data_IF_742982526154
#
_entry.id   IF_742982526154
#
_cell.length_a   1.000
_cell.length_b   1.000
_cell.length_c   1.000
_cell.angle_alpha   90.00
_cell.angle_beta   90.00
_cell.angle_gamma   90.00
#
_symmetry.space_group_name_H-M   'P 1'
#
loop_
_entity.id
_entity.type
_entity.pdbx_description
1 polymer ?
#
# COMPACT_ATOMS: atom_id res chain seq x y z
N UNK A 1 -54.21 -6.05 51.81
CA UNK A 1 -53.17 -6.95 51.08
C UNK A 1 -52.47 -5.32 50.15
N UNK A 2 -51.02 -5.51 51.29
CA UNK A 2 -49.89 -6.02 51.52
C UNK A 2 -49.12 -5.30 50.04
N UNK A 3 -48.06 -4.44 50.64
CA UNK A 3 -47.41 -4.10 51.75
C UNK A 3 -46.49 -2.99 51.17
N UNK A 4 -46.07 -2.31 52.36
CA UNK A 4 -44.80 -1.71 52.82
C UNK A 4 -44.36 -0.67 51.74
N UNK A 5 -44.28 0.90 51.76
CA UNK A 5 -43.64 1.63 52.97
C UNK A 5 -42.37 1.69 52.45
N UNK A 6 -41.39 3.03 52.58
CA UNK A 6 -41.64 4.26 53.15
C UNK A 6 -40.92 5.07 52.56
N UNK A 7 -41.19 6.40 52.61
CA UNK A 7 -40.25 7.80 53.51
C UNK A 7 -38.64 7.49 53.41
N UNK A 8 -37.88 8.78 53.00
CA UNK A 8 -37.48 9.99 53.33
C UNK A 8 -36.68 10.55 52.51
N UNK A 9 -36.72 11.39 51.69
CA UNK A 9 -36.92 13.06 52.33
C UNK A 9 -34.85 13.72 52.47
N UNK A 10 -34.65 14.80 51.71
CA UNK A 10 -33.65 15.93 51.75
C UNK A 10 -32.56 15.72 51.60
N UNK A 11 -31.78 16.01 50.62
CA UNK A 11 -31.45 17.74 50.30
C UNK A 11 -29.51 17.36 50.53
N UNK A 12 -28.86 17.65 49.59
CA UNK A 12 -27.73 18.40 49.28
C UNK A 12 -26.97 17.92 48.16
N UNK A 13 -26.49 18.99 47.83
CA UNK A 13 -25.28 19.31 46.70
C UNK A 13 -24.05 18.59 46.38
N UNK A 14 -22.75 18.49 45.64
CA UNK A 14 -21.49 17.80 44.81
C UNK A 14 -22.41 17.34 43.71
N UNK A 15 -21.59 17.32 42.99
CA UNK A 15 -20.57 18.21 42.42
C UNK A 15 -20.54 18.17 40.89
N UNK A 16 -20.36 19.14 40.56
CA UNK A 16 -20.09 19.84 39.12
C UNK A 16 -18.62 19.54 39.27
N UNK A 17 -17.79 18.91 38.15
CA UNK A 17 -16.35 18.60 38.08
C UNK A 17 -16.08 17.55 38.68
N UNK A 18 -16.27 16.22 37.77
CA UNK A 18 -15.19 15.23 37.64
C UNK A 18 -15.74 14.03 36.77
N UNK A 19 -15.81 14.40 35.03
CA UNK A 19 -15.37 13.38 34.47
C UNK A 19 -14.25 13.76 33.14
N UNK A 20 -13.32 14.43 33.67
CA UNK A 20 -12.41 14.22 32.42
C UNK A 20 -12.27 12.88 33.04
N UNK A 21 -12.13 11.83 31.98
CA UNK A 21 -11.55 10.96 31.92
C UNK A 21 -9.77 10.91 31.78
N UNK A 22 -9.46 10.33 32.67
CA UNK A 22 -7.97 9.80 32.33
C UNK A 22 -7.58 9.35 30.98
N UNK A 23 -7.37 10.80 29.96
CA UNK A 23 -6.34 10.70 28.72
C UNK A 23 -5.63 10.05 29.59
N UNK A 24 -4.86 8.46 29.18
CA UNK A 24 -3.41 8.11 29.13
C UNK A 24 -2.88 8.72 27.76
N UNK A 25 -1.61 9.44 28.45
CA UNK A 25 -0.83 10.45 27.79
C UNK A 25 -1.02 9.27 26.11
N UNK A 26 -1.46 10.31 24.98
CA UNK A 26 -1.69 9.71 23.13
C UNK A 26 -0.45 8.55 23.24
N UNK A 27 -0.35 7.31 22.62
CA UNK A 27 1.03 6.81 22.57
C UNK A 27 0.65 6.67 20.94
N UNK A 28 1.43 7.60 20.39
CA UNK A 28 1.68 7.28 19.11
C UNK A 28 2.83 6.20 18.69
N UNK A 29 2.09 5.36 17.98
CA UNK A 29 2.98 4.09 17.58
C UNK A 29 3.75 4.76 15.95
N UNK A 30 4.56 5.16 15.78
CA UNK A 30 5.18 5.45 14.59
C UNK A 30 6.68 4.49 14.26
N UNK A 31 6.79 4.48 13.08
CA UNK A 31 7.50 3.34 12.59
C UNK A 31 7.91 3.61 10.77
N UNK A 32 9.01 2.99 10.70
CA UNK A 32 9.56 3.04 8.94
C UNK A 32 9.43 1.59 8.59
N UNK A 33 9.34 2.01 7.09
CA UNK A 33 9.16 0.50 6.27
C UNK A 33 10.75 0.62 5.74
N UNK A 34 11.71 -0.07 6.14
CA UNK A 34 13.16 -0.36 6.01
C UNK A 34 13.31 -1.39 5.21
N UNK A 35 13.52 -1.37 3.91
CA UNK A 35 13.76 -3.00 3.81
C UNK A 35 14.94 -3.59 3.59
N UNK A 36 16.05 -2.56 3.60
CA UNK A 36 18.00 -3.20 4.10
C UNK A 36 17.88 -3.72 5.10
N UNK A 37 17.28 -3.07 6.63
CA UNK A 37 17.35 -4.10 8.08
C UNK A 37 17.25 -2.24 8.50
N UNK A 38 17.34 -2.18 10.02
CA UNK A 38 17.36 -1.60 11.12
C UNK A 38 18.33 -0.84 11.05
N UNK A 39 18.42 0.95 10.61
CA UNK A 39 19.00 1.88 11.06
C UNK A 39 19.27 1.93 12.13
N UNK A 40 20.66 2.15 12.39
CA UNK A 40 20.56 2.70 14.28
C UNK A 40 20.25 3.77 14.93
N UNK A 41 19.72 4.83 14.51
CA UNK A 41 19.42 6.21 14.41
C UNK A 41 17.95 6.12 14.64
N UNK A 42 17.25 4.97 14.25
CA UNK A 42 15.90 5.10 14.44
C UNK A 42 15.71 4.51 15.87
N UNK A 43 16.05 3.49 15.68
CA UNK A 43 15.77 2.81 17.69
C UNK A 43 15.22 4.03 18.63
N UNK A 44 16.09 5.22 18.54
CA UNK A 44 15.60 5.93 19.77
C UNK A 44 14.86 6.74 19.09
N UNK A 45 14.04 6.72 18.14
CA UNK A 45 13.76 7.91 17.21
C UNK A 45 12.22 7.49 16.79
N UNK A 46 11.78 6.05 16.78
CA UNK A 46 10.64 5.69 16.51
C UNK A 46 10.44 4.69 17.44
N UNK A 47 8.98 4.15 17.29
CA UNK A 47 8.80 2.19 17.93
C UNK A 47 9.14 1.21 17.26
N UNK A 48 8.58 1.44 15.81
CA UNK A 48 8.94 0.24 14.98
C UNK A 48 9.87 0.27 13.63
N UNK A 49 9.89 -0.51 13.31
CA UNK A 49 10.38 -1.08 11.62
C UNK A 49 10.03 -2.18 10.76
N UNK A 50 9.56 -1.97 9.53
CA UNK A 50 9.14 -2.89 8.74
C UNK A 50 10.22 -3.55 7.71
N UNK A 51 11.09 -4.34 7.79
CA UNK A 51 11.92 -5.19 7.27
C UNK A 51 11.66 -5.94 5.90
N UNK A 52 12.11 -5.80 4.65
CA UNK A 52 12.04 -7.16 3.96
C UNK A 52 13.06 -8.07 4.30
N UNK A 53 12.75 -9.06 5.01
CA UNK A 53 13.59 -10.09 5.10
C UNK A 53 14.11 -10.89 3.83
N UNK A 54 15.33 -10.75 4.10
CA UNK A 54 16.11 -11.41 2.90
C UNK A 54 17.21 -12.66 3.03
N UNK A 55 17.43 -12.54 4.16
CA UNK A 55 18.09 -13.75 5.01
C UNK A 55 18.63 -13.69 6.04
N UNK A 56 18.78 -14.72 6.88
CA UNK A 56 18.88 -14.74 7.99
C UNK A 56 19.81 -13.94 9.03
N UNK A 57 21.21 -13.71 8.42
CA UNK A 57 22.07 -12.79 8.85
C UNK A 57 21.47 -11.29 8.47
N UNK A 58 20.75 -10.79 8.05
CA UNK A 58 20.19 -9.25 7.82
C UNK A 58 18.91 -9.25 8.84
N UNK A 59 18.14 -9.87 9.39
CA UNK A 59 17.71 -10.14 9.74
C UNK A 59 17.63 -10.57 11.72
N UNK A 60 19.14 -10.98 11.92
CA UNK A 60 19.76 -10.81 12.96
C UNK A 60 19.95 -10.17 13.32
N UNK A 61 21.18 -9.38 12.63
CA UNK A 61 21.65 -7.95 12.36
C UNK A 61 20.32 -7.15 12.85
N UNK A 62 19.25 -6.76 12.32
CA UNK A 62 18.29 -5.95 12.60
C UNK A 62 17.68 -5.95 13.85
N UNK A 63 17.32 -7.58 14.43
CA UNK A 63 17.40 -7.66 15.83
C UNK A 63 18.12 -7.36 16.75
N UNK A 64 19.46 -7.53 16.24
CA UNK A 64 20.80 -6.96 17.32
C UNK A 64 20.82 -5.69 17.36
N UNK A 65 20.30 -5.14 16.25
CA UNK A 65 20.09 -3.23 16.57
C UNK A 65 19.37 -3.07 17.65
N UNK A 66 18.44 -3.65 17.92
CA UNK A 66 16.84 -3.39 18.72
C UNK A 66 17.15 -4.16 19.97
N UNK A 67 17.86 -4.67 20.58
CA UNK A 67 18.39 -5.32 21.75
C UNK A 67 18.82 -4.06 22.72
N UNK A 68 17.98 -4.64 23.99
CA UNK A 68 18.19 -3.30 24.94
C UNK A 68 17.20 -2.11 24.94
N UNK A 69 16.64 -2.10 24.10
CA UNK A 69 15.32 -0.91 23.71
C UNK A 69 13.76 -1.78 23.53
N UNK A 70 13.00 -0.73 23.66
CA UNK A 70 11.61 -1.28 23.40
C UNK A 70 11.26 -1.18 21.78
N UNK A 71 12.01 -0.90 21.11
CA UNK A 71 11.99 -0.72 19.17
C UNK A 71 11.41 -2.33 19.05
N UNK A 72 10.39 -2.54 17.75
CA UNK A 72 9.85 -3.54 17.94
C UNK A 72 10.18 -3.69 15.83
N UNK A 73 10.63 -4.74 15.80
CA UNK A 73 11.41 -5.22 13.80
C UNK A 73 10.83 -6.11 14.00
N UNK A 74 9.44 -5.55 12.58
CA UNK A 74 8.36 -6.21 11.89
C UNK A 74 9.37 -6.75 10.64
N UNK A 75 8.66 -7.68 10.22
CA UNK A 75 9.64 -8.59 9.28
C UNK A 75 8.27 -8.50 7.61
N UNK A 76 8.46 -8.26 6.69
CA UNK A 76 7.74 -8.52 5.53
C UNK A 76 8.88 -9.67 4.88
N UNK A 77 8.24 -11.48 5.25
CA UNK A 77 8.53 -12.46 4.46
C UNK A 77 7.98 -12.94 2.97
N UNK A 78 7.14 -12.02 2.42
CA UNK A 78 7.03 -12.03 0.87
C UNK A 78 8.07 -13.20 -0.08
N UNK A 79 9.11 -12.32 0.40
CA UNK A 79 10.57 -13.31 -1.01
C UNK A 79 11.05 -14.52 -0.28
N UNK A 80 10.33 -14.89 1.31
CA UNK A 80 10.70 -16.24 1.62
C UNK A 80 9.75 -17.28 1.48
N UNK A 81 8.65 -16.36 1.81
CA UNK A 81 7.37 -17.51 1.85
C UNK A 81 6.25 -17.49 0.73
N UNK A 82 6.78 -17.32 -0.48
CA UNK A 82 6.12 -17.20 -1.72
C UNK A 82 6.90 -17.51 -2.60
N UNK A 83 6.38 -18.45 -3.81
CA UNK A 83 7.13 -18.34 -4.88
C UNK A 83 6.31 -17.60 -5.82
N UNK A 84 7.50 -17.27 -6.93
CA UNK A 84 6.60 -16.56 -8.07
C UNK A 84 5.83 -17.68 -9.00
N UNK A 85 4.16 -17.46 -8.97
CA UNK A 85 3.82 -18.04 -10.14
C UNK A 85 4.26 -18.44 -11.75
N UNK A 86 4.35 -20.01 -11.51
CA UNK A 86 4.70 -20.50 -13.04
C UNK A 86 3.87 -19.79 -14.18
N UNK A 87 4.56 -19.76 -15.44
CA UNK A 87 3.63 -19.82 -16.85
C UNK A 87 2.36 -20.08 -16.62
N UNK A 88 2.12 -21.41 -16.44
CA UNK A 88 0.97 -22.23 -16.62
C UNK A 88 0.12 -22.26 -16.06
N UNK A 89 0.20 -21.00 -15.06
CA UNK A 89 -0.73 -20.72 -14.00
C UNK A 89 -1.31 -19.06 -13.87
N UNK A 90 -0.87 -19.04 -15.03
CA UNK A 90 -0.76 -17.41 -15.02
C UNK A 90 -1.78 -16.97 -16.32
N UNK A 91 -3.21 -16.59 -15.77
CA UNK A 91 -4.19 -16.86 -17.11
C UNK A 91 -3.45 -15.50 -18.28
N UNK A 92 -3.93 -16.12 -19.17
CA UNK A 92 -4.10 -14.91 -20.53
C UNK A 92 -5.21 -14.81 -20.83
N UNK A 93 -6.67 -15.03 -20.13
CA UNK A 93 -7.54 -14.69 -20.32
C UNK A 93 -7.61 -13.22 -19.08
N UNK A 94 -8.57 -12.05 -19.28
CA UNK A 94 -8.66 -11.00 -18.56
C UNK A 94 -10.35 -10.38 -19.11
N UNK A 95 -10.91 -9.74 -18.35
CA UNK A 95 -12.21 -9.01 -18.71
C UNK A 95 -11.95 -7.57 -19.14
N UNK A 96 -12.49 -7.21 -19.88
CA UNK A 96 -13.09 -5.25 -19.69
C UNK A 96 -14.03 -5.08 -18.77
N UNK A 97 -14.11 -3.74 -19.39
CA UNK A 97 -15.27 -2.74 -18.28
C UNK A 97 -16.64 -3.73 -18.77
N UNK A 98 -16.74 -3.94 -19.98
CA UNK A 98 -18.31 -4.90 -20.42
C UNK A 98 -18.28 -5.87 -19.81
N UNK A 99 -17.24 -6.53 -19.49
CA UNK A 99 -17.61 -7.99 -19.00
C UNK A 99 -17.17 -8.84 -19.91
N UNK A 100 -16.52 -8.68 -21.36
CA UNK A 100 -16.29 -8.80 -22.42
C UNK A 100 -14.90 -9.78 -21.82
N UNK A 101 -14.71 -11.10 -22.53
CA UNK A 101 -13.34 -12.17 -22.33
C UNK A 101 -12.67 -11.98 -23.31
N UNK A 102 -11.38 -11.64 -23.15
CA UNK A 102 -10.28 -11.44 -24.17
C UNK A 102 -9.34 -12.44 -23.79
N UNK A 103 -8.36 -12.59 -24.87
CA UNK A 103 -7.30 -13.60 -24.73
C UNK A 103 -6.27 -12.43 -24.83
N UNK A 104 -4.89 -12.36 -24.06
CA UNK A 104 -4.01 -11.83 -24.36
C UNK A 104 -2.91 -12.14 -25.45
N UNK A 105 -2.08 -11.48 -26.36
CA UNK A 105 -1.32 -11.74 -27.24
C UNK A 105 0.10 -11.86 -26.64
N UNK A 106 0.66 -11.57 -25.50
CA UNK A 106 1.89 -11.89 -25.23
C UNK A 106 1.97 -12.33 -24.03
N UNK A 107 2.79 -13.80 -24.04
CA UNK A 107 2.97 -14.72 -23.31
C UNK A 107 3.64 -14.01 -22.11
N UNK A 108 2.94 -14.63 -20.57
CA UNK A 108 3.78 -13.84 -19.13
C UNK A 108 5.17 -13.37 -19.22
N UNK A 109 5.68 -12.63 -18.71
CA UNK A 109 7.55 -12.13 -18.42
C UNK A 109 7.47 -13.22 -17.44
N UNK A 110 9.01 -13.89 -17.50
CA UNK A 110 9.12 -14.99 -16.87
C UNK A 110 10.70 -14.81 -16.26
N UNK A 111 10.86 -14.67 -15.21
CA UNK A 111 9.63 -15.15 -13.87
C UNK A 111 9.04 -14.17 -13.48
N UNK A 112 7.50 -14.13 -13.24
CA UNK A 112 6.50 -13.30 -13.53
C UNK A 112 7.01 -13.25 -11.50
N UNK A 113 7.25 -11.10 -11.79
CA UNK A 113 8.03 -10.70 -10.87
C UNK A 113 7.28 -10.22 -9.82
N UNK A 114 5.95 -9.99 -10.03
CA UNK A 114 4.64 -9.76 -9.04
C UNK A 114 3.86 -10.93 -8.68
N UNK A 115 3.21 -11.87 -9.38
CA UNK A 115 2.65 -13.25 -9.34
C UNK A 115 2.45 -13.73 -8.26
N UNK A 116 1.82 -13.80 -7.25
CA UNK A 116 2.54 -14.93 -5.96
C UNK A 116 2.30 -15.93 -5.82
N UNK A 117 2.58 -17.00 -5.31
CA UNK A 117 1.71 -18.69 -4.88
C UNK A 117 2.66 -18.46 -3.40
N UNK A 118 1.85 -19.52 -2.48
CA UNK A 118 2.57 -20.05 -1.69
C UNK A 118 3.10 -21.34 -1.55
N UNK A 119 4.12 -22.10 -1.45
CA UNK A 119 4.28 -23.39 -1.65
C UNK A 119 3.53 -24.74 -0.60
N UNK A 120 3.88 -25.62 -0.76
CA UNK A 120 3.43 -26.63 0.12
C UNK A 120 3.50 -26.02 1.38
N UNK A 121 3.09 -26.56 2.66
CA UNK A 121 3.21 -26.57 4.01
C UNK A 121 4.32 -26.92 4.28
N UNK A 122 5.01 -28.01 4.00
CA UNK A 122 6.64 -28.58 4.45
C UNK A 122 7.54 -27.83 4.13
N UNK A 123 7.62 -26.92 2.68
CA UNK A 123 8.25 -25.99 2.35
C UNK A 123 8.32 -24.69 3.20
N UNK A 124 6.97 -24.26 3.40
CA UNK A 124 6.89 -22.90 4.07
C UNK A 124 7.53 -23.35 5.69
N UNK A 125 7.04 -24.32 6.46
CA UNK A 125 7.97 -24.32 7.56
C UNK A 125 9.27 -24.53 7.36
N UNK A 126 9.91 -25.43 6.31
CA UNK A 126 11.18 -25.20 6.15
C UNK A 126 12.13 -23.76 6.07
N UNK A 127 11.13 -22.93 5.53
CA UNK A 127 12.03 -21.60 5.13
C UNK A 127 11.67 -20.79 6.24
N UNK A 128 10.47 -20.96 7.24
CA UNK A 128 10.59 -19.77 8.37
C UNK A 128 10.63 -20.24 9.05
N UNK A 129 11.86 -22.02 9.51
CA UNK A 129 11.92 -21.95 10.54
C UNK A 129 13.48 -21.16 10.89
N UNK A 130 14.43 -20.73 10.38
CA UNK A 130 15.69 -20.37 10.94
C UNK A 130 15.83 -19.17 11.44
N UNK A 131 14.63 -18.57 10.50
CA UNK A 131 14.36 -17.21 10.74
C UNK A 131 13.47 -17.35 12.13
N UNK A 132 12.52 -18.07 12.69
CA UNK A 132 11.81 -18.04 13.77
C UNK A 132 12.12 -18.38 14.63
N UNK A 133 13.56 -19.08 14.77
CA UNK A 133 14.45 -19.43 15.91
C UNK A 133 15.46 -18.19 16.15
N UNK A 134 15.54 -17.10 15.19
CA UNK A 134 16.22 -15.82 15.52
C UNK A 134 15.43 -15.31 16.42
N UNK A 135 14.11 -15.31 16.03
CA UNK A 135 13.05 -14.47 17.10
C UNK A 135 12.66 -14.55 18.43
N UNK A 136 12.68 -16.05 18.12
CA UNK A 136 12.42 -16.83 20.01
C UNK A 136 13.97 -16.25 20.40
N UNK A 137 15.13 -15.91 19.92
CA UNK A 137 16.04 -15.82 20.52
C UNK A 137 15.99 -14.47 20.97
N UNK A 138 15.26 -13.75 19.91
CA UNK A 138 15.07 -12.11 20.33
C UNK A 138 13.42 -11.45 20.23
N UNK A 139 12.94 -12.27 21.13
CA UNK A 139 11.37 -12.02 21.28
C UNK A 139 10.92 -11.08 21.62
N UNK A 140 11.71 -10.16 22.46
CA UNK A 140 11.78 -8.90 22.89
C UNK A 140 10.94 -7.96 21.79
N UNK A 141 12.08 -7.75 21.27
CA UNK A 141 12.35 -6.93 20.08
C UNK A 141 11.47 -7.71 18.62
N UNK A 142 11.03 -8.59 18.26
CA UNK A 142 10.37 -8.97 17.29
C UNK A 142 8.73 -8.39 17.27
N UNK A 143 8.53 -7.61 16.46
CA UNK A 143 7.59 -7.51 16.28
C UNK A 143 6.03 -8.38 15.61
N UNK A 144 5.52 -7.17 14.40
CA UNK A 144 4.78 -8.70 13.51
C UNK A 144 5.26 -8.80 12.49
N UNK A 145 4.92 -10.20 11.99
CA UNK A 145 5.18 -10.67 10.62
C UNK A 145 4.12 -11.36 9.47
N UNK A 146 4.92 -10.10 8.27
CA UNK A 146 3.80 -10.20 7.18
C UNK A 146 4.30 -11.44 6.36
N UNK A 147 3.49 -12.70 5.65
CA UNK A 147 3.83 -13.30 5.02
C UNK A 147 3.67 -13.12 3.69
N UNK A 148 2.62 -11.99 2.98
CA UNK A 148 2.77 -11.62 1.80
C UNK A 148 2.19 -10.10 2.05
N UNK A 149 3.19 -9.24 1.00
CA UNK A 149 2.97 -7.80 0.75
C UNK A 149 2.01 -8.13 -0.01
N UNK A 150 0.45 -6.79 -0.04
CA UNK A 150 -0.78 -6.64 -1.56
C UNK A 150 -1.25 -8.08 -2.10
N UNK A 151 -1.39 -8.72 -1.00
CA UNK A 151 -1.49 -10.50 -1.57
C UNK A 151 -2.55 -10.73 -2.42
N UNK A 152 -3.77 -9.86 -2.53
CA UNK A 152 -4.71 -9.99 -3.50
C UNK A 152 -4.30 -9.48 -4.98
N UNK A 153 -3.49 -8.38 -5.00
CA UNK A 153 -3.21 -7.44 -6.22
C UNK A 153 -2.03 -8.83 -6.72
N UNK A 154 -0.88 -9.44 -6.04
CA UNK A 154 -0.50 -9.97 -6.78
C UNK A 154 -1.25 -11.66 -6.60
N UNK A 155 -2.46 -11.97 -6.60
CA UNK A 155 -2.86 -12.96 -7.13
C UNK A 155 -2.85 -14.26 -6.20
N UNK A 156 -3.22 -14.04 -5.17
CA UNK A 156 -2.53 -14.82 -3.81
C UNK A 156 -4.47 -14.58 -3.12
N UNK A 157 -5.04 -16.14 -3.28
CA UNK A 157 -6.16 -16.20 -2.80
C UNK A 157 -6.38 -16.08 -1.18
N UNK A 158 -7.29 -15.41 -0.45
CA UNK A 158 -8.35 -15.49 0.85
C UNK A 158 -7.86 -17.10 1.80
N UNK A 159 -8.20 -18.07 1.40
CA UNK A 159 -8.13 -19.32 1.49
C UNK A 159 -6.43 -19.84 1.86
N UNK A 160 -5.20 -19.50 0.61
CA UNK A 160 -3.79 -19.96 0.79
C UNK A 160 -3.42 -19.09 1.76
N UNK A 161 -3.40 -17.55 2.47
CA UNK A 161 -3.25 -16.60 3.10
C UNK A 161 -3.87 -17.43 4.21
N UNK A 162 -5.17 -17.97 4.75
CA UNK A 162 -5.33 -18.72 6.09
C UNK A 162 -4.44 -19.92 5.84
N UNK A 163 -4.51 -20.41 4.97
CA UNK A 163 -3.37 -22.07 5.28
C UNK A 163 -1.78 -21.50 5.30
N UNK A 164 -1.18 -20.69 4.67
CA UNK A 164 -0.15 -20.29 5.34
C UNK A 164 0.08 -18.83 6.44
N UNK A 165 -0.90 -18.47 6.31
CA UNK A 165 -0.80 -17.97 8.05
C UNK A 165 -1.23 -19.01 9.14
N UNK A 166 -1.88 -20.10 9.20
CA UNK A 166 -1.97 -21.24 10.04
C UNK A 166 -0.81 -21.91 10.41
N UNK A 167 -0.31 -21.96 9.23
CA UNK A 167 1.49 -22.73 9.03
C UNK A 167 2.22 -22.16 10.27
N UNK A 168 2.02 -21.11 10.03
CA UNK A 168 3.27 -19.88 10.30
C UNK A 168 2.77 -19.63 11.75
N UNK A 169 1.32 -19.24 12.02
CA UNK A 169 1.11 -19.75 13.88
C UNK A 169 1.67 -20.41 14.56
N UNK A 170 1.28 -21.98 14.22
CA UNK A 170 1.99 -23.33 14.66
C UNK A 170 3.29 -23.52 14.61
N UNK A 171 3.69 -22.56 13.81
CA UNK A 171 5.87 -22.81 14.00
C UNK A 171 6.15 -21.71 14.84
N UNK A 172 5.47 -20.02 15.09
CA UNK A 172 5.64 -19.53 16.00
C UNK A 172 5.01 -20.30 17.85
N UNK A 173 3.84 -20.65 17.89
CA UNK A 173 3.76 -20.79 18.93
C UNK A 173 4.43 -22.35 19.64
N UNK A 174 4.80 -23.09 18.35
CA UNK A 174 6.50 -23.78 19.21
C UNK A 174 7.41 -23.59 19.40
N UNK A 175 7.72 -22.14 19.37
CA UNK A 175 9.03 -21.80 20.08
C UNK A 175 8.48 -20.52 20.67
N UNK A 176 7.29 -20.36 21.44
CA UNK A 176 6.52 -19.85 22.62
C UNK A 176 6.66 -18.19 22.26
N UNK A 177 6.22 -17.96 20.72
CA UNK A 177 6.27 -16.64 19.90
C UNK A 177 4.82 -16.30 19.74
N UNK A 178 3.91 -16.31 20.81
CA UNK A 178 2.83 -16.19 21.07
C UNK A 178 2.38 -14.75 20.90
N UNK A 179 3.26 -13.57 21.46
CA UNK A 179 3.23 -12.26 21.26
C UNK A 179 3.77 -11.89 19.70
N UNK A 180 4.22 -12.61 19.06
CA UNK A 180 4.38 -12.13 17.48
C UNK A 180 3.20 -12.11 16.84
N UNK A 181 3.24 -11.00 16.16
CA UNK A 181 1.72 -10.88 15.59
C UNK A 181 1.88 -11.22 14.08
N UNK A 182 0.55 -11.87 13.49
CA UNK A 182 0.70 -12.02 12.03
C UNK A 182 0.19 -10.99 11.39
N UNK A 183 0.25 -10.47 10.39
CA UNK A 183 -0.07 -8.82 9.57
C UNK A 183 -0.27 -9.21 8.30
N UNK A 184 -1.14 -8.50 7.46
CA UNK A 184 -1.25 -8.67 6.00
C UNK A 184 -1.69 -6.71 6.09
N UNK A 185 -1.08 -6.77 4.18
CA UNK A 185 -0.93 -5.26 4.18
C UNK A 185 -1.89 -5.03 2.61
N UNK A 186 -2.49 -4.90 2.45
CA UNK A 186 -3.37 -4.70 1.33
C UNK A 186 -2.87 -3.52 0.21
N UNK A 187 -3.16 -3.59 -0.76
CA UNK A 187 -2.85 -2.32 -1.87
C UNK A 187 -4.34 -1.88 -1.65
N UNK A 188 -4.63 -0.38 -1.24
CA UNK A 188 -5.45 0.22 -1.18
C UNK A 188 -6.47 -0.82 -0.39
N UNK A 189 -7.78 -0.58 -1.23
CA UNK A 189 -8.73 -1.33 -1.09
C UNK A 189 -9.27 -2.48 -1.24
N UNK A 190 -8.12 -3.44 -1.62
CA UNK A 190 -8.57 -4.71 -2.32
C UNK A 190 -9.19 -5.59 -1.46
N UNK A 191 -9.07 -5.50 -0.14
CA UNK A 191 -9.68 -6.22 0.95
C UNK A 191 -11.36 -6.37 0.33
N UNK A 192 -12.28 -5.11 -0.16
CA UNK A 192 -13.23 -5.12 -0.89
C UNK A 192 -13.20 -5.56 -2.04
N UNK A 193 -14.22 -6.48 -1.86
CA UNK A 193 -14.55 -7.58 -3.23
C UNK A 193 -14.90 -6.45 -4.61
N UNK A 194 -15.82 -5.43 -4.05
CA UNK A 194 -16.28 -4.47 -5.30
C UNK A 194 -14.98 -3.69 -5.57
N UNK A 195 -14.33 -3.27 -5.01
CA UNK A 195 -13.00 -2.37 -4.95
C UNK A 195 -12.35 -3.66 -6.31
N UNK A 196 -11.81 -4.36 -5.55
CA UNK A 196 -11.04 -5.27 -5.97
C UNK A 196 -11.15 -5.87 -7.74
N UNK A 197 -12.21 -6.26 -7.92
CA UNK A 197 -13.08 -6.14 -9.12
C UNK A 197 -13.11 -5.33 -9.96
N UNK A 198 -13.09 -3.79 -9.42
CA UNK A 198 -12.93 -1.94 -9.95
C UNK A 198 -11.20 -2.19 -10.52
N UNK A 199 -10.55 -2.52 -9.72
CA UNK A 199 -8.96 -2.78 -9.79
C UNK A 199 -8.56 -3.99 -10.99
N UNK A 200 -9.36 -4.83 -11.24
CA UNK A 200 -8.80 -5.93 -12.31
C UNK A 200 -9.86 -5.63 -13.28
N UNK A 201 -10.82 -4.60 -13.57
CA UNK A 201 -11.46 -3.91 -14.58
C UNK A 201 -10.61 -3.06 -15.44
N UNK A 202 -9.66 -1.97 -14.73
CA UNK A 202 -8.70 -1.31 -14.90
C UNK A 202 -7.44 -1.76 -15.84
N UNK A 203 -6.89 -2.89 -14.84
CA UNK A 203 -5.99 -3.93 -15.30
C UNK A 203 -6.30 -4.59 -16.87
N UNK A 204 -7.74 -4.76 -17.15
CA UNK A 204 -8.33 -5.43 -17.78
C UNK A 204 -8.52 -4.57 -19.32
N UNK A 205 -8.61 -3.11 -19.14
CA UNK A 205 -9.06 -1.69 -20.11
C UNK A 205 -7.61 -1.84 -20.33
N UNK A 206 -6.33 -1.47 -19.77
CA UNK A 206 -5.56 -1.46 -20.07
C UNK A 206 -4.51 -2.96 -20.53
N UNK A 207 -4.95 -3.88 -20.35
CA UNK A 207 -4.11 -5.30 -21.11
C UNK A 207 -4.80 -5.42 -22.83
N UNK A 208 -6.45 -4.31 -22.54
CA UNK A 208 -7.25 -4.47 -24.02
C UNK A 208 -6.45 -3.30 -25.02
N UNK A 209 -6.07 -2.28 -24.43
CA UNK A 209 -5.12 -1.39 -25.45
C UNK A 209 -4.32 -1.70 -26.20
N UNK A 210 -3.75 -2.46 -25.11
CA UNK A 210 -2.10 -2.85 -26.08
C UNK A 210 -2.91 -4.23 -26.80
N UNK A 211 -3.52 -5.15 -26.52
CA UNK A 211 -3.71 -6.41 -27.49
C UNK A 211 -4.22 -5.47 -28.44
N UNK A 212 -5.19 -4.39 -28.51
CA UNK A 212 -5.46 -3.91 -29.61
C UNK A 212 -4.80 -3.45 -30.64
N UNK A 213 -3.65 -2.74 -29.98
CA UNK A 213 -2.17 -2.16 -30.55
C UNK A 213 -1.49 -2.77 -31.59
N UNK A 214 -1.07 -4.06 -30.45
CA UNK A 214 -1.03 -5.20 -31.34
C UNK A 214 -1.58 -6.07 -32.67
N UNK A 215 -2.86 -5.76 -32.69
CA UNK A 215 -3.41 -6.63 -33.73
C UNK A 215 -3.92 -5.35 -34.84
N UNK A 216 -3.95 -4.47 -34.61
CA UNK A 216 -4.14 -2.96 -35.66
C UNK A 216 -2.66 -2.62 -36.23
N UNK A 217 -1.81 -2.30 -35.54
CA UNK A 217 -0.48 -2.92 -36.32
C UNK A 217 0.08 -4.19 -37.20
N UNK A 218 -0.03 -4.98 -36.52
CA UNK A 218 -0.12 -6.57 -37.41
C UNK A 218 -1.20 -6.64 -38.67
N UNK A 219 -2.35 -5.92 -38.64
CA UNK A 219 -3.25 -5.45 -39.45
C UNK A 219 -2.40 -5.03 -40.81
N UNK A 220 -2.17 -3.56 -40.22
CA UNK A 220 -1.15 -2.73 -41.30
C UNK A 220 -0.14 -3.45 -41.70
N UNK A 221 0.53 -4.33 -41.25
CA UNK A 221 2.09 -5.01 -41.39
C UNK A 221 1.26 -5.79 -42.25
N UNK A 222 0.43 -6.37 -42.38
CA UNK A 222 -0.06 -7.13 -43.76
C UNK A 222 -0.71 -6.59 -44.55
N UNK A 223 -1.12 -5.19 -44.55
CA UNK A 223 -1.85 -4.58 -45.86
C UNK A 223 -3.37 -5.09 -45.77
N UNK A 224 -3.76 -5.54 -44.78
CA UNK A 224 -5.24 -5.60 -44.08
C UNK A 224 -6.05 -4.05 -44.17
N UNK A 225 -5.15 -3.40 -43.22
CA UNK A 225 -5.44 -1.66 -43.17
C UNK A 225 -4.53 -0.88 -43.32
N UNK A 226 -4.97 0.47 -43.37
CA UNK A 226 -3.82 1.66 -43.97
C UNK A 226 -4.03 2.70 -42.83
N UNK A 227 -3.12 2.90 -41.84
CA UNK A 227 -2.62 3.61 -41.40
C UNK A 227 -1.24 4.61 -41.24
N UNK A 228 -1.49 5.44 -41.95
CA UNK A 228 0.13 6.35 -41.63
C UNK A 228 1.15 6.64 -41.04
N UNK A 229 0.21 6.53 -39.47
CA UNK A 229 0.87 6.55 -38.28
C UNK A 229 1.29 5.23 -37.75
N UNK A 230 1.45 4.03 -38.37
CA UNK A 230 1.96 3.01 -38.23
C UNK A 230 3.18 2.94 -38.91
N UNK A 231 4.29 3.29 -38.44
CA UNK A 231 5.78 3.00 -39.14
C UNK A 231 6.15 1.12 -38.44
N UNK A 232 6.24 0.61 -39.78
CA UNK A 232 6.82 -0.59 -39.69
C UNK A 232 7.50 -1.09 -38.56
N UNK A 233 8.82 -0.30 -38.83
CA UNK A 233 10.12 -0.99 -38.42
C UNK A 233 9.44 0.14 -36.69
N UNK A 234 9.23 0.71 -36.03
CA UNK A 234 8.93 0.91 -34.73
C UNK A 234 7.78 0.19 -34.25
N UNK A 235 6.86 -0.35 -34.96
CA UNK A 235 6.18 -0.96 -34.32
C UNK A 235 6.97 -2.43 -34.24
N UNK A 236 7.42 -3.21 -35.01
CA UNK A 236 8.62 -4.40 -34.28
C UNK A 236 9.11 -4.06 -33.82
N UNK A 237 9.87 -2.70 -33.29
CA UNK A 237 10.76 -3.27 -32.07
C UNK A 237 10.04 -2.89 -30.91
N UNK A 238 8.64 -1.74 -30.99
CA UNK A 238 7.59 -2.19 -30.03
C UNK A 238 7.00 -3.04 -29.48
N UNK A 239 6.89 -4.53 -30.49
CA UNK A 239 6.38 -5.85 -29.96
C UNK A 239 7.66 -6.45 -29.39
N UNK A 240 8.82 -6.16 -29.52
CA UNK A 240 9.94 -6.86 -28.87
C UNK A 240 10.18 -6.06 -27.87
N UNK A 241 10.02 -5.19 -27.35
CA UNK A 241 10.02 -3.62 -26.42
C UNK A 241 9.00 -4.65 -25.40
N UNK A 242 7.74 -4.37 -26.12
CA UNK A 242 6.51 -4.99 -25.23
C UNK A 242 6.62 -6.26 -24.58
N UNK A 243 7.03 -7.54 -25.68
CA UNK A 243 6.93 -8.57 -25.01
C UNK A 243 8.44 -8.69 -23.71
N UNK A 244 9.24 -7.87 -23.64
CA UNK A 244 10.21 -8.50 -22.59
C UNK A 244 10.17 -6.91 -21.84
N UNK A 245 9.65 -6.38 -21.47
CA UNK A 245 9.95 -5.07 -20.44
C UNK A 245 8.34 -3.64 -20.25
N UNK A 246 7.12 -4.51 -20.51
CA UNK A 246 6.43 -3.98 -20.15
C UNK A 246 5.80 -4.00 -18.43
N UNK A 247 4.72 -3.14 -18.06
CA UNK A 247 4.23 -2.69 -17.26
C UNK A 247 3.57 -4.36 -16.86
N UNK A 248 3.77 -4.70 -15.11
CA UNK A 248 3.26 -5.64 -14.45
C UNK A 248 1.90 -5.75 -14.65
N UNK A 249 1.09 -4.53 -14.83
CA UNK A 249 -0.25 -4.54 -15.06
C UNK A 249 -0.94 -5.19 -15.82
N UNK A 250 -0.42 -5.69 -17.33
CA UNK A 250 -0.76 -6.59 -18.70
C UNK A 250 -1.19 -7.65 -18.06
N UNK A 251 0.06 -8.30 -16.90
CA UNK A 251 0.02 -9.46 -16.34
C UNK A 251 -0.65 -9.81 -15.35
N UNK A 252 -0.86 -8.90 -14.55
CA UNK A 252 -1.98 -8.81 -13.37
C UNK A 252 -3.67 -8.78 -13.75
N UNK A 253 -3.80 -8.61 -15.21
CA UNK A 253 -5.31 -8.45 -15.62
C UNK A 253 -5.31 -9.59 -15.84
N UNK A 254 -6.87 -10.11 -15.05
CA UNK A 254 -7.35 -11.19 -15.23
C UNK A 254 -6.73 -12.69 -14.11
N UNK A 255 -6.08 -11.59 -13.26
CA UNK A 255 -4.89 -13.09 -12.50
C UNK A 255 -4.82 -12.19 -11.17
N UNK A 256 -5.29 -10.78 -10.49
CA UNK A 256 -5.75 -10.80 -9.19
C UNK A 256 -6.75 -11.34 -8.24
N UNK A 257 -6.92 -11.71 -7.42
CA UNK A 257 -7.54 -11.97 -6.44
C UNK A 257 -8.64 -10.89 -5.99
N UNK A 258 -9.90 -11.10 -6.78
CA UNK A 258 -11.10 -10.40 -6.40
C UNK A 258 -12.09 -10.34 -5.84
N UNK A 259 -11.78 -11.86 -5.02
CA UNK A 259 -13.27 -12.05 -4.35
C UNK A 259 -13.06 -11.76 -2.43
N UNK A 260 -12.27 -10.77 -2.61
CA UNK A 260 -11.43 -10.26 -1.12
C UNK A 260 -11.82 -10.73 -0.16
N UNK A 261 -12.35 -9.79 1.31
CA UNK A 261 -12.16 -10.30 2.60
C UNK A 261 -10.97 -10.11 3.53
N UNK A 262 -10.90 -10.52 4.53
CA UNK A 262 -9.76 -10.26 5.41
C UNK A 262 -9.31 -11.93 5.69
N UNK A 263 -8.06 -12.40 5.34
CA UNK A 263 -8.01 -13.64 6.12
C UNK A 263 -8.29 -14.16 7.41
N UNK A 264 -8.41 -14.90 7.67
CA UNK A 264 -8.16 -15.21 9.52
C UNK A 264 -7.24 -15.62 9.94
N UNK A 265 -6.78 -15.53 10.97
CA UNK A 265 -5.35 -15.81 11.58
C UNK A 265 -4.50 -14.85 11.93
N UNK A 266 -4.92 -13.33 11.19
CA UNK A 266 -4.22 -12.26 10.90
C UNK A 266 -4.53 -11.38 12.17
N UNK A 267 -3.58 -10.66 13.10
CA UNK A 267 -3.81 -9.99 13.94
C UNK A 267 -4.08 -8.70 13.88
N UNK A 268 -3.12 -8.14 12.00
CA UNK A 268 -2.89 -6.60 12.63
C UNK A 268 -2.94 -6.34 10.50
N UNK A 269 -4.03 -5.51 10.29
CA UNK A 269 -4.40 -5.22 8.76
C UNK A 269 -3.90 -3.76 8.55
N UNK A 270 -3.10 -3.85 7.45
CA UNK A 270 -2.47 -3.09 6.85
C UNK A 270 -3.00 -3.06 5.84
N UNK A 271 -3.01 -1.31 5.09
CA UNK A 271 -3.17 -0.80 3.94
C UNK A 271 -2.10 0.26 3.79
N UNK A 272 -1.44 0.51 2.54
CA UNK A 272 -1.17 1.19 1.30
C UNK A 272 -2.03 1.86 0.26
N UNK A 273 -1.46 2.94 0.05
CA UNK A 273 -2.86 3.65 -0.93
C UNK A 273 -1.76 4.95 -1.42
N UNK A 274 -1.12 5.03 -1.48
CA UNK A 274 0.45 6.33 -2.02
C UNK A 274 -0.49 7.50 -2.94
N UNK A 275 0.22 8.14 -2.85
CA UNK A 275 -0.32 9.44 -3.32
C UNK A 275 0.46 9.25 -5.01
N UNK A 276 1.64 8.63 -5.13
CA UNK A 276 2.02 8.62 -6.58
C UNK A 276 1.20 7.65 -7.65
N UNK A 277 0.58 6.18 -6.62
CA UNK A 277 0.17 5.38 -7.05
C UNK A 277 -1.32 5.53 -7.79
N UNK A 278 -1.91 6.89 -6.41
CA UNK A 278 -3.11 6.99 -7.12
C UNK A 278 -2.93 7.77 -8.23
N UNK A 279 -2.30 8.70 -8.16
CA UNK A 279 -1.89 9.87 -9.92
C UNK A 279 -1.09 8.56 -10.67
N UNK A 280 -0.43 7.96 -10.84
CA UNK A 280 0.65 7.84 -11.71
C UNK A 280 0.24 6.06 -12.57
N UNK A 281 -0.20 5.60 -11.47
CA UNK A 281 -0.75 4.06 -11.63
C UNK A 281 -2.40 4.10 -12.85
N UNK A 282 -2.07 3.96 -14.11
CA UNK A 282 -3.18 3.56 -14.85
C UNK A 282 -4.47 2.62 -14.13
N UNK A 283 -3.77 1.70 -13.40
CA UNK A 283 -5.18 0.89 -12.61
C UNK A 283 -5.83 1.35 -11.58
N UNK A 284 -5.96 2.47 -11.16
CA UNK A 284 -5.72 3.38 -9.97
C UNK A 284 -6.89 4.97 -10.70
N UNK A 285 -7.01 4.49 -11.98
CA UNK A 285 -7.65 5.61 -12.79
C UNK A 285 -9.45 5.77 -12.52
N UNK A 286 -10.02 5.33 -11.87
CA UNK A 286 -11.65 5.80 -11.65
C UNK A 286 -11.75 5.79 -10.05
N UNK A 287 -10.02 4.98 -9.06
CA UNK A 287 -10.37 5.28 -7.64
C UNK A 287 -11.43 5.98 -7.39
N UNK A 288 -10.82 7.28 -7.14
CA UNK A 288 -11.46 8.27 -6.95
C UNK A 288 -13.10 8.73 -6.98
N UNK A 289 -13.39 8.47 -8.14
CA UNK A 289 -14.97 8.24 -8.67
C UNK A 289 -15.51 7.22 -7.99
N UNK A 290 -14.56 6.24 -7.49
CA UNK A 290 -15.38 4.73 -7.34
C UNK A 290 -15.27 5.26 -5.71
N UNK A 291 -14.80 5.93 -5.08
CA UNK A 291 -14.87 6.20 -3.78
C UNK A 291 -16.03 6.72 -3.52
N UNK A 292 -16.64 8.42 -4.65
CA UNK A 292 -17.13 8.82 -4.20
C UNK A 292 -18.69 8.48 -4.47
N UNK A 293 -19.01 7.03 -5.29
CA UNK A 293 -19.83 6.82 -5.38
C UNK A 293 -20.28 5.82 -4.72
N UNK A 294 -19.51 5.19 -3.73
CA UNK A 294 -19.44 4.24 -2.66
C UNK A 294 -19.43 4.42 -0.90
N UNK A 295 -18.74 5.82 -0.83
CA UNK A 295 -18.56 6.39 -0.09
C UNK A 295 -18.46 7.99 0.60
N UNK A 296 -19.93 8.30 -0.22
CA UNK A 296 -19.97 9.75 -0.41
C UNK A 296 -19.82 10.83 0.66
N UNK A 297 -19.84 10.40 2.16
CA UNK A 297 -19.33 11.20 3.10
C UNK A 297 -17.77 10.78 3.52
N UNK A 298 -17.13 10.63 2.73
CA UNK A 298 -15.32 10.81 3.32
C UNK A 298 -14.76 12.08 2.39
N UNK A 299 -15.35 13.28 1.94
CA UNK A 299 -14.76 13.78 1.46
C UNK A 299 -15.00 13.39 -0.31
N UNK A 300 -14.87 12.37 -0.88
CA UNK A 300 -14.99 11.59 -1.83
C UNK A 300 -16.00 12.81 -3.57
N UNK A 301 -16.85 13.71 -2.68
CA UNK A 301 -18.05 13.88 -3.47
C UNK A 301 -17.43 14.82 -4.69
N UNK A 302 -16.83 15.13 -4.49
CA UNK A 302 -15.84 16.08 -5.80
C UNK A 302 -15.78 15.73 -6.79
N UNK A 303 -15.21 14.62 -6.57
CA UNK A 303 -14.42 13.50 -7.79
C UNK A 303 -15.15 12.40 -8.40
N UNK A 304 -16.66 12.91 -8.16
CA UNK A 304 -17.86 11.79 -8.57
C UNK A 304 -17.46 12.17 -10.32
N UNK A 305 -17.42 10.87 -10.97
CA UNK A 305 -17.37 10.47 -12.03
C UNK A 305 -16.02 11.74 -13.16
N UNK A 306 -14.84 11.89 -11.93
CA UNK A 306 -14.22 12.34 -12.66
C UNK A 306 -12.95 11.16 -12.68
N UNK A 307 -12.18 11.58 -13.94
CA UNK A 307 -10.46 9.99 -13.95
C UNK A 307 -9.51 10.85 -12.99
N UNK A 308 -9.29 10.25 -12.91
CA UNK A 308 -7.42 10.25 -11.93
C UNK A 308 -6.50 11.19 -13.29
N UNK A 309 -6.38 10.90 -14.44
CA UNK A 309 -5.91 11.40 -15.42
C UNK A 309 -6.13 13.36 -15.63
N UNK A 310 -7.98 13.35 -15.42
CA UNK A 310 -8.35 14.61 -15.26
C UNK A 310 -8.27 15.64 -13.94
N UNK A 311 -7.95 14.93 -13.08
CA UNK A 311 -7.60 15.48 -11.72
C UNK A 311 -6.24 15.88 -11.97
N UNK A 312 -5.53 14.67 -12.20
CA UNK A 312 -3.89 15.47 -12.25
C UNK A 312 -3.43 16.21 -13.01
N UNK A 313 -4.07 16.68 -14.45
CA UNK A 313 -4.01 17.62 -15.60
C UNK A 313 -4.41 19.56 -14.61
N UNK A 314 -5.23 19.31 -13.63
CA UNK A 314 -5.10 20.53 -12.61
C UNK A 314 -4.07 20.54 -12.12
N UNK A 315 -2.99 19.34 -11.98
CA UNK A 315 -1.68 19.97 -10.79
C UNK A 315 -0.88 20.89 -11.57
N UNK A 316 -0.41 22.00 -10.28
CA UNK A 316 0.35 23.31 -11.41
C UNK A 316 2.04 22.34 -11.87
N UNK A 317 2.16 20.97 -11.19
CA UNK A 317 3.49 20.20 -11.80
C UNK A 317 2.88 19.20 -12.96
N UNK A 318 1.87 18.66 -13.17
CA UNK A 318 1.85 18.13 -14.50
C UNK A 318 1.34 18.66 -15.19
N UNK A 319 2.66 18.94 -16.31
CA UNK A 319 1.77 20.09 -17.26
C UNK A 319 3.40 19.88 -18.48
N UNK A 320 3.22 20.28 -19.77
CA UNK A 320 4.44 20.38 -20.27
C UNK A 320 5.08 22.06 -20.42
N UNK A 321 6.08 21.82 -19.81
CA UNK A 321 7.00 22.78 -19.67
C UNK A 321 7.32 23.30 -18.80
N UNK A 322 8.15 24.41 -17.96
CA UNK A 322 8.33 24.79 -16.71
C UNK A 322 6.67 24.59 -15.66
N UNK A 323 6.73 24.52 -14.39
CA UNK A 323 6.04 24.13 -13.37
C UNK A 323 4.89 25.88 -13.57
N UNK A 324 3.66 25.95 -13.18
CA UNK A 324 3.13 27.12 -12.94
C UNK A 324 3.57 27.59 -11.61
N UNK A 325 4.38 29.01 -11.42
CA UNK A 325 4.87 29.12 -10.38
C UNK A 325 4.08 30.42 -9.73
N UNK A 326 4.10 30.39 -8.61
CA UNK A 326 3.54 31.67 -7.40
C UNK A 326 2.25 31.16 -6.84
N UNK A 327 1.75 32.04 -5.56
CA UNK A 327 1.34 31.50 -4.14
C UNK A 327 -0.17 30.95 -4.59
N UNK A 328 -0.68 31.43 -5.86
CA UNK A 328 -2.02 30.54 -6.58
C UNK A 328 -2.40 29.77 -6.94
N UNK A 329 -0.87 28.93 -7.53
CA UNK A 329 -0.90 27.76 -7.81
C UNK A 329 -0.52 26.55 -6.72
N UNK A 330 0.56 27.58 -6.19
CA UNK A 330 0.76 26.33 -4.99
C UNK A 330 -0.39 26.06 -3.66
N UNK A 331 -1.34 27.10 -3.34
CA UNK A 331 -2.33 27.15 -2.65
C UNK A 331 -3.97 26.29 -3.21
N UNK A 332 -3.75 26.26 -4.65
CA UNK A 332 -4.49 25.20 -4.90
C UNK A 332 -4.17 23.34 -5.54
N UNK A 333 -2.22 23.38 -5.76
CA UNK A 333 -2.48 21.98 -5.54
C UNK A 333 -2.51 21.67 -4.16
N UNK A 334 -2.22 22.69 -3.03
CA UNK A 334 -2.72 21.99 -2.02
C UNK A 334 -3.84 21.79 -1.33
N UNK A 335 -4.42 22.59 -1.75
CA UNK A 335 -6.31 21.82 -1.86
C UNK A 335 -6.74 20.79 -2.69
N UNK A 336 -6.13 20.46 -3.51
CA UNK A 336 -6.31 19.37 -4.54
C UNK A 336 -6.07 18.36 -3.84
N UNK A 337 -4.70 18.46 -3.89
CA UNK A 337 -3.61 17.31 -2.72
C UNK A 337 -4.53 16.91 -1.12
N UNK A 338 -5.05 18.18 -0.54
CA UNK A 338 -6.02 17.57 1.03
C UNK A 338 -7.18 16.86 -0.12
N UNK A 339 -7.57 17.16 -0.55
CA UNK A 339 -9.19 16.66 -1.66
C UNK A 339 -8.91 15.44 -1.53
N UNK A 340 -7.97 14.85 -2.24
CA UNK A 340 -7.36 13.80 -2.86
C UNK A 340 -6.73 12.58 -1.23
N UNK A 341 -6.18 13.29 -0.54
CA UNK A 341 -5.79 12.79 0.66
C UNK A 341 -7.11 12.00 1.39
N UNK A 342 -8.14 13.47 1.72
CA UNK A 342 -8.91 12.61 2.65
C UNK A 342 -10.02 12.42 1.56
N UNK A 343 -10.07 12.03 0.61
CA UNK A 343 -10.99 11.16 0.02
C UNK A 343 -10.18 10.00 -0.11
N UNK A 344 -8.94 9.55 -0.46
CA UNK A 344 -8.38 8.18 -0.47
C UNK A 344 -8.49 7.63 0.49
N UNK A 345 -7.86 8.41 1.71
CA UNK A 345 -7.83 7.62 3.43
C UNK A 345 -8.78 7.47 4.07
N UNK A 346 -10.14 8.30 4.10
CA UNK A 346 -11.38 8.39 4.89
C UNK A 346 -12.21 7.54 4.17
N UNK A 347 -12.29 6.81 2.73
CA UNK A 347 -12.74 6.11 1.86
C UNK A 347 -12.02 4.64 2.09
N UNK A 348 -11.16 4.62 2.41
CA UNK A 348 -10.25 3.21 2.71
C UNK A 348 -10.54 2.60 3.72
N UNK A 349 -10.09 3.84 5.15
CA UNK A 349 -10.01 3.01 6.35
C UNK A 349 -11.49 2.94 6.67
N UNK A 350 -12.88 3.57 6.24
CA UNK A 350 -14.11 3.22 6.35
C UNK A 350 -14.45 2.06 5.55
N UNK A 351 -14.13 1.45 4.65
CA UNK A 351 -14.09 0.25 4.04
C UNK A 351 -14.11 -0.66 4.84
N UNK A 352 -12.67 -0.21 5.27
CA UNK A 352 -11.51 -1.69 5.76
C UNK A 352 -12.66 -1.71 7.36
N UNK A 353 -12.49 -0.88 8.16
CA UNK A 353 -13.63 -1.25 9.02
C UNK A 353 -14.65 -1.82 8.75
N UNK A 354 -15.62 -1.47 7.84
CA UNK A 354 -17.08 -1.95 7.74
C UNK A 354 -16.20 -3.54 7.05
N UNK A 355 -15.43 -3.87 6.55
CA UNK A 355 -15.05 -5.26 6.09
C UNK A 355 -14.66 -6.02 7.82
N UNK A 356 -14.05 -5.05 8.53
CA UNK A 356 -13.29 -5.87 9.87
C UNK A 356 -15.17 -5.70 10.64
N UNK A 357 -16.23 -5.76 10.39
CA UNK A 357 -17.03 -5.52 11.49
C UNK A 357 -17.27 -6.58 11.99
N UNK A 358 -16.76 -6.93 13.66
CA UNK A 358 -16.79 -7.63 14.27
C UNK A 358 -15.65 -8.86 14.64
N UNK A 359 -14.86 -8.44 13.96
CA UNK A 359 -13.69 -9.23 14.20
C UNK A 359 -12.42 -8.48 15.04
N UNK A 360 -11.54 -8.80 15.82
CA UNK A 360 -10.45 -8.10 16.25
C UNK A 360 -9.55 -8.04 15.46
N UNK A 361 -8.84 -6.61 14.87
CA UNK A 361 -7.32 -6.30 14.51
C UNK A 361 -7.36 -5.56 14.75
N UNK A 362 -5.90 -4.71 14.44
CA UNK A 362 -5.29 -3.67 14.70
C UNK A 362 -5.29 -3.14 13.42
N UNK A 363 -5.17 -2.09 13.22
CA UNK A 363 -5.11 -1.26 12.11
C UNK A 363 -3.69 -0.61 12.00
N UNK A 364 -3.06 -1.09 10.91
CA UNK A 364 -1.68 -0.26 10.32
C UNK A 364 -1.84 0.69 9.07
N UNK A 365 -1.74 1.86 9.12
CA UNK A 365 -1.58 2.97 8.41
C UNK A 365 -0.31 3.29 7.68
N UNK A 366 0.00 2.34 6.23
CA UNK A 366 1.49 3.04 5.54
C UNK A 366 1.14 4.00 4.76
N UNK A 367 2.36 4.85 4.80
CA UNK A 367 2.07 6.22 4.23
C UNK A 367 2.92 6.70 3.30
N UNK A 368 2.46 7.21 2.58
CA UNK A 368 3.29 7.99 1.04
C UNK A 368 4.13 9.23 1.70
N UNK A 369 5.50 8.97 1.39
CA UNK A 369 6.71 9.70 2.42
C UNK A 369 7.86 9.87 1.27
N UNK A 370 7.21 9.60 -0.24
CA UNK A 370 8.04 9.55 -1.44
C UNK A 370 8.72 10.58 -2.36
N UNK A 371 9.59 11.00 -2.85
CA UNK A 371 9.64 12.32 -3.53
C UNK A 371 8.99 11.78 -4.77
N UNK A 372 8.77 10.71 -5.46
CA UNK A 372 8.47 10.03 -6.48
C UNK A 372 6.77 9.95 -6.28
N UNK A 373 6.16 10.35 -5.48
CA UNK A 373 4.83 11.09 -5.56
C UNK A 373 4.59 12.44 -6.10
N UNK A 374 5.28 13.34 -6.15
CA UNK A 374 5.33 14.48 -5.93
C UNK A 374 6.11 15.66 -6.87
N UNK A 375 7.04 14.66 -7.31
CA UNK A 375 7.65 15.08 -8.76
C UNK A 375 7.05 16.19 -9.56
N UNK A 376 7.92 16.94 -10.59
CA UNK A 376 7.57 17.55 -11.69
C UNK A 376 7.41 16.40 -12.97
N UNK A 377 5.92 16.66 -13.76
CA UNK A 377 6.06 15.76 -14.78
C UNK A 377 5.27 16.79 -15.90
N UNK A 378 5.97 15.78 -17.18
CA UNK A 378 5.08 16.13 -18.37
C UNK A 378 3.38 16.15 -18.62
N UNK A 379 3.07 16.77 -19.35
CA UNK A 379 1.33 16.47 -19.33
C UNK A 379 1.03 14.72 -19.54
N UNK A 380 1.80 13.76 -20.37
CA UNK A 380 1.96 12.56 -20.27
C UNK A 380 2.59 11.35 -19.21
N UNK A 381 2.93 11.97 -18.03
CA UNK A 381 3.19 11.58 -16.82
C UNK A 381 4.89 11.48 -16.90
N UNK A 382 5.63 11.80 -17.39
CA UNK A 382 6.98 11.48 -17.49
C UNK A 382 7.87 12.81 -16.40
N UNK A 383 8.44 12.26 -15.59
CA UNK A 383 9.58 12.53 -14.80
C UNK A 383 9.88 13.57 -15.73
N UNK A 384 10.21 15.21 -15.11
CA UNK A 384 10.64 16.55 -15.76
C UNK A 384 12.62 16.56 -15.24
N UNK A 385 13.00 16.47 -15.88
CA UNK A 385 14.68 16.98 -15.38
C UNK A 385 14.89 17.68 -14.75
N UNK A 386 15.67 18.06 -13.95
CA UNK A 386 16.09 19.17 -12.89
C UNK A 386 15.90 19.83 -12.34
N UNK A 387 14.51 19.12 -11.60
CA UNK A 387 13.94 19.56 -10.46
C UNK A 387 14.13 20.43 -8.95
N UNK A 388 13.47 21.49 -8.74
CA UNK A 388 13.85 22.04 -7.31
C UNK A 388 13.74 21.07 -6.20
N UNK A 389 15.19 20.47 -5.92
CA UNK A 389 14.66 19.56 -4.17
C UNK A 389 13.65 20.72 -3.11
N UNK A 390 13.83 21.58 -3.28
CA UNK A 390 13.22 21.90 -1.97
C UNK A 390 11.30 22.50 -2.06
N UNK A 391 11.12 22.10 -3.27
CA UNK A 391 9.96 22.25 -3.51
C UNK A 391 9.08 21.00 -3.75
N UNK A 392 9.78 19.98 -3.92
CA UNK A 392 9.73 18.35 -3.93
C UNK A 392 9.75 18.24 -2.47
N UNK A 393 10.61 18.68 -1.81
CA UNK A 393 10.85 18.06 -0.11
C UNK A 393 9.22 19.01 0.46
N UNK A 394 8.61 20.05 -0.01
CA UNK A 394 7.84 21.34 0.48
C UNK A 394 6.10 19.75 0.46
N UNK A 395 5.98 19.77 -1.06
CA UNK A 395 4.92 18.89 -1.10
C UNK A 395 5.25 17.28 -0.24
N UNK A 396 6.19 16.81 -0.06
CA UNK A 396 5.98 15.57 0.61
C UNK A 396 5.93 15.43 2.25
N UNK A 397 6.46 16.89 2.74
CA UNK A 397 6.36 17.65 4.03
C UNK A 397 4.80 18.07 3.74
N UNK A 398 3.99 18.42 3.25
CA UNK A 398 2.69 18.69 3.14
C UNK A 398 1.80 17.05 3.70
N UNK A 399 2.18 16.17 2.68
CA UNK A 399 1.91 14.57 2.78
C UNK A 399 1.88 14.16 4.01
N UNK A 400 3.22 14.20 4.49
CA UNK A 400 3.42 13.62 6.35
C UNK A 400 2.61 14.54 6.65
N UNK A 401 2.51 16.09 6.80
CA UNK A 401 1.44 16.25 7.62
C UNK A 401 0.22 16.37 7.57
N UNK A 402 -0.54 15.59 6.16
CA UNK A 402 -1.90 14.84 6.21
C UNK A 402 -1.88 13.93 7.03
N UNK A 403 -1.18 13.18 6.86
CA UNK A 403 -0.91 11.85 7.15
C UNK A 403 -0.52 11.45 8.95
N UNK A 404 0.13 12.20 9.44
CA UNK A 404 0.10 12.55 11.05
C UNK A 404 -1.26 12.73 11.43
N UNK A 405 -1.61 13.98 11.38
CA UNK A 405 -2.95 14.55 11.58
C UNK A 405 -4.38 13.66 11.49
N UNK A 406 -4.07 12.79 10.25
CA UNK A 406 -5.13 11.78 10.28
C UNK A 406 -4.83 10.29 10.76
N UNK A 407 -3.98 10.29 11.09
CA UNK A 407 -3.28 9.43 12.21
C UNK A 407 -4.04 9.56 13.63
N UNK A 408 -3.72 10.95 14.06
CA UNK A 408 -4.52 11.15 15.40
C UNK A 408 -5.89 10.99 15.78
N UNK A 409 -6.24 11.36 14.27
CA UNK A 409 -8.09 11.45 14.27
C UNK A 409 -8.41 10.30 14.43
N UNK A 410 -7.62 9.09 14.20
CA UNK A 410 -8.25 7.14 14.16
C UNK A 410 -7.69 6.69 14.76
N UNK A 411 -8.49 5.62 15.11
CA UNK A 411 -7.70 4.31 15.82
C UNK A 411 -7.14 3.50 14.75
N UNK A 412 -5.51 3.81 14.82
CA UNK A 412 -4.94 3.14 14.45
C UNK A 412 -3.59 2.19 15.19
N UNK A 413 -4.53 1.56 16.00
CA UNK A 413 -3.50 0.49 16.83
C UNK A 413 -2.39 -0.23 16.54
N UNK A 414 -2.02 -0.32 15.23
CA UNK A 414 -0.63 -0.60 14.83
C UNK A 414 0.36 0.31 14.67
N UNK A 415 0.05 1.36 15.17
CA UNK A 415 0.29 2.69 14.26
C UNK A 415 0.58 3.08 13.65
N UNK A 416 1.23 4.08 12.51
CA UNK A 416 1.53 4.75 11.00
C UNK A 416 3.20 4.25 10.65
N UNK A 417 3.02 3.81 9.64
CA UNK A 417 4.65 3.40 8.69
C UNK A 417 5.18 5.12 7.53
N UNK A 418 6.12 5.36 7.76
CA UNK A 418 6.24 5.66 6.48
C UNK A 418 8.00 5.33 5.61
N UNK A 419 8.15 6.01 4.51
CA UNK A 419 9.28 5.91 3.86
C UNK A 419 10.44 5.97 3.54
N UNK A 420 12.22 5.97 4.65
CA UNK A 420 13.13 6.17 4.94
C UNK A 420 13.78 6.25 3.81
N UNK A 421 13.83 5.97 2.59
CA UNK A 421 14.82 5.33 1.45
C UNK A 421 15.40 6.71 1.43
N UNK A 422 16.75 6.39 1.40
CA UNK A 422 18.01 7.51 0.89
C UNK A 422 18.67 7.66 -0.68
N UNK A 423 17.21 6.91 -1.66
CA UNK A 423 17.80 6.87 -2.98
C UNK A 423 17.82 5.32 -2.84
N UNK A 424 16.70 4.20 -2.89
CA UNK A 424 17.56 2.74 -3.03
C UNK A 424 16.95 2.50 -3.74
N UNK A 425 17.18 1.23 -4.56
CA UNK A 425 16.90 0.09 -5.35
C UNK A 425 15.92 -1.07 -4.42
N UNK A 426 14.60 -0.65 -5.22
CA UNK A 426 13.78 -1.53 -4.88
C UNK A 426 14.03 -2.96 -5.81
N UNK A 427 14.45 -4.07 -5.28
CA UNK A 427 14.31 -4.96 -6.47
C UNK A 427 13.05 -5.83 -7.27
N UNK A 428 12.26 -5.47 -5.72
CA UNK A 428 10.96 -5.99 -6.37
C UNK A 428 10.01 -5.49 -7.48
N UNK A 429 9.88 -4.08 -7.79
CA UNK A 429 9.49 -3.14 -8.57
C UNK A 429 11.07 -2.41 -10.08
N UNK A 430 11.54 -2.60 -9.37
CA UNK A 430 12.91 -2.66 -10.58
C UNK A 430 13.36 -1.00 -10.54
N UNK A 431 12.81 -0.42 -9.74
CA UNK A 431 13.28 1.04 -9.18
C UNK A 431 13.78 1.46 -8.21
N UNK A 432 14.64 2.56 -8.60
CA UNK A 432 14.87 3.76 -7.64
C UNK A 432 13.75 4.35 -6.90
N UNK A 433 14.05 4.40 -5.43
CA UNK A 433 13.14 5.24 -4.71
C UNK A 433 13.88 6.28 -3.59
N UNK A 434 13.44 7.18 -3.94
CA UNK A 434 13.98 8.41 -2.87
C UNK A 434 12.59 8.15 -1.89
N UNK A 435 12.98 8.15 -0.69
CA UNK A 435 11.88 8.42 0.50
C UNK A 435 13.00 9.57 1.53
N UNK A 436 12.26 9.68 2.71
CA UNK A 436 11.95 10.96 3.53
C UNK A 436 13.78 11.18 3.83
N UNK A 437 15.00 10.48 4.21
CA UNK A 437 15.70 10.33 4.85
C UNK A 437 16.75 11.61 4.27
N UNK A 438 16.77 11.97 2.78
CA UNK A 438 16.94 13.20 1.85
C UNK A 438 16.01 14.57 2.31
N UNK A 439 15.26 14.24 3.12
CA UNK A 439 14.78 15.71 3.43
C UNK A 439 14.15 15.69 4.92
N UNK A 440 15.34 16.46 5.88
CA UNK A 440 15.63 16.98 6.83
C UNK A 440 14.51 17.53 7.26
N UNK A 441 13.45 18.87 6.68
CA UNK A 441 12.39 18.56 7.34
C UNK A 441 10.92 18.34 7.91
N UNK A 442 11.05 16.75 6.82
CA UNK A 442 10.06 15.64 6.72
C UNK A 442 10.14 14.76 7.44
N UNK A 443 11.65 14.52 7.67
CA UNK A 443 12.53 13.69 9.28
C UNK A 443 11.86 14.58 10.63
N UNK A 444 12.24 15.44 10.21
CA UNK A 444 12.17 16.41 11.49
C UNK A 444 10.91 16.50 12.19
N UNK A 445 9.10 16.23 10.92
CA UNK A 445 8.06 17.13 11.08
C UNK A 445 7.70 14.86 11.36
N UNK A 446 7.87 14.09 11.34
CA UNK A 446 8.07 12.53 11.84
C UNK A 446 8.33 12.48 13.48
N UNK A 447 9.67 12.87 13.28
CA UNK A 447 9.99 12.73 15.12
C UNK A 447 9.19 13.52 15.75
N UNK A 448 8.55 14.58 15.19
CA UNK A 448 8.15 15.35 16.46
C UNK A 448 6.93 15.08 17.10
N UNK A 449 6.31 13.62 16.30
CA UNK A 449 5.37 12.96 17.50
C UNK A 449 5.71 11.59 17.94
N UNK A 450 6.75 11.27 17.86
CA UNK A 450 7.54 10.56 18.29
C UNK A 450 7.55 10.44 19.75
N UNK A 451 8.23 9.63 20.53
CA UNK A 451 8.25 10.05 22.14
C UNK A 451 9.46 10.96 22.30
N UNK A 452 9.08 11.19 23.82
CA UNK A 452 10.27 12.75 24.32
C UNK A 452 11.63 12.47 24.73
#
# INVERSE_FOLDING_TARGET
MRIIALLVSISALFCVGCDRSDQSPDVHIVGFFTPRGTPPELVRRVDFAIVNAADPNQVESSLKTATGTSFKVSFNFTGIATDRKPSNAISMQYQDRTGSKHTKHFDPILPAPKLKQFPDDATIRKRLSPYFDLLAKYSENAGTIYLADEPYLNGLAKSEMERAGAVARQELDKRGLQSVKLGVIFSGGMFDRRYAYEMDKESGEYAKKWDWWYEHGNAVLRGLETDPTVDPSAFKQWVTHFSRVRLTTYDLAGNMYIEGGIPEGYDVVGYDLYLGTVLLDATYENSLSWFASNFPNTGCAQFAGQKMSQIRAKLSFFQDGPPLVGQKYIESDRKLLDSIFECRMKATTTMLRRTLAGRKADILLISGSSANDVREYDSAGNPEKQQPEEIIEQRVLDEVKRALAYYREEDFAAGVAFLPYEHEYDDSIDLWIGGVSDMPSVMAEIYKITLP
#
